data_IF_436008441435
#
_entry.id   IF_436008441435
#
_cell.length_a   1.000
_cell.length_b   1.000
_cell.length_c   1.000
_cell.angle_alpha   90.00
_cell.angle_beta   90.00
_cell.angle_gamma   90.00
#
_symmetry.space_group_name_H-M   'P 1'
#
loop_
_entity.id
_entity.type
_entity.pdbx_description
1 polymer ?
#
# COMPACT_ATOMS: atom_id res chain seq x y z
N UNK A 1 1.99 11.45 -6.65
CA UNK A 1 1.19 11.34 -7.75
C UNK A 1 -0.18 11.19 -8.22
N UNK A 2 -1.36 10.41 -6.87
CA UNK A 2 -2.50 10.11 -6.85
C UNK A 2 -3.47 10.93 -7.13
N UNK A 3 -3.92 11.98 -6.51
CA UNK A 3 -5.11 13.04 -6.38
C UNK A 3 -5.45 13.50 -7.85
N UNK A 4 -4.66 13.69 -9.12
CA UNK A 4 -4.86 14.19 -10.27
C UNK A 4 -5.97 13.48 -10.82
N UNK A 5 -5.82 12.09 -10.91
CA UNK A 5 -6.04 10.93 -11.98
C UNK A 5 -7.36 10.92 -11.26
N UNK A 6 -7.76 10.61 -9.84
CA UNK A 6 -9.06 10.49 -9.44
C UNK A 6 -10.42 11.36 -9.86
N UNK A 7 -9.85 12.89 -9.80
CA UNK A 7 -10.73 13.78 -9.70
C UNK A 7 -10.53 13.85 -11.29
N UNK A 8 -9.97 13.88 -12.46
CA UNK A 8 -10.05 13.65 -13.94
C UNK A 8 -11.09 12.69 -13.79
N UNK A 9 -11.08 11.44 -13.57
CA UNK A 9 -12.17 10.61 -13.77
C UNK A 9 -13.37 10.91 -13.23
N UNK A 10 -13.50 11.99 -11.90
CA UNK A 10 -14.72 12.09 -11.67
C UNK A 10 -15.39 13.59 -12.74
N UNK A 11 -14.64 14.18 -12.51
CA UNK A 11 -15.02 15.55 -13.73
C UNK A 11 -15.33 15.37 -15.37
N UNK A 12 -15.02 14.27 -15.92
CA UNK A 12 -14.91 13.58 -17.17
C UNK A 12 -16.55 12.98 -16.97
N UNK A 13 -16.27 12.44 -15.89
CA UNK A 13 -17.95 11.27 -15.40
C UNK A 13 -18.66 12.79 -15.57
N UNK A 14 -18.94 13.93 -14.70
CA UNK A 14 -19.87 14.73 -14.34
C UNK A 14 -19.95 15.54 -15.78
N UNK A 15 -18.74 15.62 -16.74
CA UNK A 15 -19.08 16.20 -18.17
C UNK A 15 -20.05 15.06 -19.48
N UNK A 16 -20.56 13.53 -18.79
CA UNK A 16 -21.11 12.67 -19.17
C UNK A 16 -20.13 11.57 -19.87
N UNK A 17 -19.38 11.57 -20.18
CA UNK A 17 -18.46 10.39 -20.38
C UNK A 17 -18.29 9.30 -19.90
N UNK A 18 -18.39 8.07 -20.96
CA UNK A 18 -18.35 7.04 -20.59
C UNK A 18 -17.43 6.22 -19.99
N UNK A 19 -17.29 5.40 -19.04
CA UNK A 19 -16.09 4.53 -18.13
C UNK A 19 -15.20 4.11 -19.42
N UNK A 20 -15.35 3.81 -20.54
CA UNK A 20 -14.67 3.01 -22.08
C UNK A 20 -13.67 4.27 -22.13
N UNK A 21 -15.03 5.62 -22.52
CA UNK A 21 -14.03 7.05 -22.64
C UNK A 21 -13.39 7.59 -22.07
N UNK A 22 -13.31 7.68 -20.27
CA UNK A 22 -12.64 7.67 -19.55
C UNK A 22 -11.37 6.72 -19.44
N UNK A 23 -11.85 5.61 -19.49
CA UNK A 23 -10.35 4.81 -19.51
C UNK A 23 -9.23 5.21 -20.84
N UNK A 24 -10.21 5.43 -22.16
CA UNK A 24 -8.93 5.21 -23.18
C UNK A 24 -8.31 6.91 -23.19
N UNK A 25 -8.83 7.75 -22.80
CA UNK A 25 -8.72 9.17 -22.43
C UNK A 25 -7.51 9.09 -21.67
N UNK A 26 -7.28 8.84 -20.42
CA UNK A 26 -6.43 8.90 -19.35
C UNK A 26 -5.29 7.52 -19.24
N UNK A 27 -5.52 6.52 -20.26
CA UNK A 27 -4.53 5.28 -20.47
C UNK A 27 -4.75 4.10 -18.98
N UNK A 28 -5.96 4.02 -18.43
CA UNK A 28 -5.94 3.74 -17.75
C UNK A 28 -7.19 2.17 -17.69
N UNK A 29 -7.31 0.98 -16.99
CA UNK A 29 -8.34 0.38 -17.59
C UNK A 29 -9.77 0.92 -17.23
N UNK A 30 -10.76 0.31 -16.95
CA UNK A 30 -11.98 0.54 -16.94
C UNK A 30 -12.57 0.22 -15.91
N UNK A 31 -11.60 -0.70 -15.20
CA UNK A 31 -12.03 -1.41 -13.58
C UNK A 31 -11.34 -0.12 -12.83
N UNK A 32 -10.72 0.46 -12.95
CA UNK A 32 -10.13 1.67 -12.30
C UNK A 32 -11.34 2.91 -12.44
N UNK A 33 -11.45 3.30 -13.27
CA UNK A 33 -12.60 4.06 -13.25
C UNK A 33 -13.86 3.86 -13.16
N UNK A 34 -14.58 2.60 -13.13
CA UNK A 34 -15.88 2.24 -12.25
C UNK A 34 -15.62 2.25 -10.95
N UNK A 35 -14.43 2.04 -10.21
CA UNK A 35 -13.75 1.91 -9.15
C UNK A 35 -14.34 3.64 -7.87
N UNK A 36 -13.64 4.28 -9.08
CA UNK A 36 -13.23 5.55 -8.82
C UNK A 36 -14.91 6.60 -8.45
N UNK A 37 -15.51 6.62 -9.69
CA UNK A 37 -16.64 6.91 -9.90
C UNK A 37 -17.41 6.39 -9.14
N UNK A 38 -17.64 4.88 -8.36
CA UNK A 38 -18.56 4.03 -7.35
C UNK A 38 -18.34 5.28 -6.01
N UNK A 39 -16.76 5.12 -5.54
CA UNK A 39 -16.53 5.49 -4.26
C UNK A 39 -16.81 7.18 -4.17
N UNK A 40 -17.01 7.79 -5.50
CA UNK A 40 -17.37 9.28 -5.46
C UNK A 40 -18.62 9.42 -5.21
N UNK A 41 -19.51 8.49 -6.04
CA UNK A 41 -21.13 8.46 -5.96
C UNK A 41 -21.44 7.89 -4.27
N UNK A 42 -20.79 7.22 -3.76
CA UNK A 42 -21.34 6.60 -2.79
C UNK A 42 -20.85 7.78 -1.28
N UNK A 43 -19.47 8.32 -1.56
CA UNK A 43 -18.94 9.28 -0.51
C UNK A 43 -18.60 10.44 -0.84
N UNK A 44 -18.94 10.54 -2.12
CA UNK A 44 -18.59 12.40 -2.09
C UNK A 44 -16.99 12.20 -2.24
N UNK A 45 -16.29 13.69 -1.69
CA UNK A 45 -15.50 14.04 -2.01
C UNK A 45 -14.05 13.29 -1.31
N UNK A 46 -15.01 12.40 0.44
CA UNK A 46 -14.01 11.59 1.19
C UNK A 46 -13.67 10.33 0.23
N UNK A 47 -14.51 10.07 -0.52
CA UNK A 47 -14.53 8.83 -1.16
C UNK A 47 -13.46 9.10 -2.37
N UNK A 48 -12.20 9.75 -2.46
CA UNK A 48 -11.19 10.50 -3.22
C UNK A 48 -9.84 10.54 -2.49
N UNK A 49 -10.27 10.26 -1.00
CA UNK A 49 -9.12 10.43 -0.51
C UNK A 49 -8.29 9.07 -0.37
N UNK A 50 -7.17 9.24 -0.43
CA UNK A 50 -6.24 7.73 0.01
C UNK A 50 -6.35 7.38 1.19
N UNK A 51 -7.21 5.88 1.39
CA UNK A 51 -7.49 5.08 2.33
C UNK A 51 -6.09 4.90 3.32
N UNK A 52 -5.90 4.76 4.33
CA UNK A 52 -4.76 4.39 5.34
C UNK A 52 -5.17 2.93 4.59
N UNK A 53 -3.55 2.66 4.06
CA UNK A 53 -3.06 1.04 3.67
C UNK A 53 -3.83 0.19 4.88
N UNK A 54 -4.27 -0.55 4.46
CA UNK A 54 -4.88 -1.57 5.53
C UNK A 54 -3.27 -2.40 5.23
N UNK A 55 -2.11 -2.26 6.09
CA UNK A 55 -0.99 -3.38 5.96
C UNK A 55 -1.75 -4.49 5.88
N UNK A 56 -0.69 -5.32 6.12
CA UNK A 56 -0.65 -6.98 6.52
C UNK A 56 -1.10 -7.18 7.79
N UNK A 57 -2.07 -7.42 8.29
CA UNK A 57 -2.13 -7.52 10.22
C UNK A 57 -1.21 -8.51 10.53
N UNK A 58 -0.76 -7.72 11.57
CA UNK A 58 0.58 -7.68 12.54
C UNK A 58 0.75 -9.07 13.06
N UNK A 59 1.33 -9.96 12.63
CA UNK A 59 1.81 -11.23 13.15
C UNK A 59 2.54 -11.45 14.39
N UNK A 60 3.32 -10.80 14.57
CA UNK A 60 4.31 -10.75 15.74
C UNK A 60 3.61 -9.65 16.68
N UNK A 61 3.86 -9.64 18.27
CA UNK A 61 3.63 -8.52 18.92
C UNK A 61 4.42 -7.78 18.34
N UNK A 62 4.36 -6.49 19.12
CA UNK A 62 4.89 -5.36 19.38
C UNK A 62 6.70 -5.67 19.69
N UNK A 63 7.24 -6.28 20.88
CA UNK A 63 8.11 -6.64 21.79
C UNK A 63 8.70 -7.44 20.62
N UNK A 64 8.52 -8.66 19.83
CA UNK A 64 9.21 -9.49 19.11
C UNK A 64 9.65 -8.71 18.21
N UNK A 65 8.96 -7.66 17.49
CA UNK A 65 9.28 -6.97 16.34
C UNK A 65 10.45 -6.39 16.82
N UNK A 66 10.17 -5.29 17.79
CA UNK A 66 11.53 -4.13 18.49
C UNK A 66 12.86 -5.20 19.04
N UNK A 67 13.14 -6.17 19.39
CA UNK A 67 13.81 -7.43 19.55
C UNK A 67 14.67 -8.16 17.78
N UNK A 68 13.39 -8.36 17.28
CA UNK A 68 14.07 -8.70 16.28
C UNK A 68 15.16 -7.32 15.74
N UNK A 69 14.34 -6.31 15.56
CA UNK A 69 14.57 -5.29 14.97
C UNK A 69 15.96 -4.69 15.81
N UNK A 70 16.25 -4.76 16.98
CA UNK A 70 17.24 -4.43 17.42
C UNK A 70 18.60 -5.57 16.88
N UNK A 71 18.28 -6.76 17.13
CA UNK A 71 18.97 -7.24 16.67
C UNK A 71 19.81 -7.25 15.41
N UNK A 72 19.22 -6.96 14.19
CA UNK A 72 18.86 -6.70 12.93
C UNK A 72 20.04 -5.50 12.98
N UNK A 73 19.76 -4.69 13.83
CA UNK A 73 20.40 -3.58 13.78
C UNK A 73 21.63 -3.43 14.57
N UNK A 74 21.93 -4.52 14.80
CA UNK A 74 23.40 -4.35 16.05
C UNK A 74 24.69 -5.40 14.88
N UNK A 75 26.20 -5.25 15.24
CA UNK A 75 26.68 -5.57 14.89
C UNK A 75 26.92 -6.93 14.06
N UNK A 76 27.03 -7.94 13.50
CA UNK A 76 26.82 -9.47 14.12
C UNK A 76 27.86 -9.73 14.34
N UNK A 77 29.45 -9.11 14.39
CA UNK A 77 30.78 -9.47 15.39
C UNK A 77 30.26 -9.49 16.48
N UNK A 78 29.28 -8.66 17.26
CA UNK A 78 28.82 -8.01 18.83
C UNK A 78 27.93 -9.49 19.43
N UNK A 79 27.38 -10.12 18.34
CA UNK A 79 26.62 -11.54 18.43
C UNK A 79 27.09 -13.00 17.78
N UNK A 80 28.78 -12.65 17.43
CA UNK A 80 29.54 -13.53 17.37
C UNK A 80 28.87 -14.48 16.12
N UNK A 81 27.92 -13.76 15.18
CA UNK A 81 27.80 -14.09 14.16
C UNK A 81 28.49 -14.05 12.97
N UNK A 82 29.05 -14.58 11.78
CA UNK A 82 29.65 -13.65 10.37
C UNK A 82 28.96 -13.21 9.65
N UNK A 83 29.19 -12.28 9.15
CA UNK A 83 28.26 -11.40 8.35
C UNK A 83 27.94 -12.45 7.23
N UNK A 84 28.77 -13.23 6.55
CA UNK A 84 28.69 -13.84 5.22
C UNK A 84 27.36 -14.97 5.29
N UNK A 85 26.98 -15.64 6.67
CA UNK A 85 25.90 -16.27 6.63
C UNK A 85 24.20 -15.87 7.70
N UNK A 86 23.91 -15.41 7.07
CA UNK A 86 22.35 -15.39 8.03
C UNK A 86 21.77 -16.45 8.77
N UNK A 87 22.00 -16.73 9.40
CA UNK A 87 21.96 -18.38 10.57
C UNK A 87 21.66 -17.83 11.85
N UNK A 88 20.53 -17.69 12.59
CA UNK A 88 20.37 -17.70 13.92
C UNK A 88 20.75 -19.01 14.54
N UNK A 89 21.76 -19.38 14.56
CA UNK A 89 22.04 -20.57 15.81
C UNK A 89 21.55 -20.37 17.08
N UNK A 90 20.90 -20.02 17.60
CA UNK A 90 20.14 -19.87 18.66
C UNK A 90 19.16 -20.54 19.35
N UNK A 91 18.10 -20.52 18.90
CA UNK A 91 17.20 -21.93 19.02
C UNK A 91 17.16 -23.36 19.48
N UNK A 92 17.46 -23.47 20.42
CA UNK A 92 17.58 -25.37 20.83
C UNK A 92 16.18 -25.25 21.45
N UNK A 93 15.77 -26.15 20.85
CA UNK A 93 14.52 -26.92 21.21
C UNK A 93 14.51 -28.14 22.29
#
# INVERSE_FOLDING_TARGET
>A
MAPVLRARIVLAAADGASNAVIAVQLGICVDTVRKWRMRFCCNGFEGLRDLSRSGRPRRFAAEVVAEIKALACELPTRVGVPLTRMELSGTRT
#
